data_IF_941807115331
#
_entry.id   IF_941807115331
#
_cell.length_a   1.000
_cell.length_b   1.000
_cell.length_c   1.000
_cell.angle_alpha   90.00
_cell.angle_beta   90.00
_cell.angle_gamma   90.00
#
_symmetry.space_group_name_H-M   'P 1'
#
loop_
_entity.id
_entity.type
_entity.pdbx_description
1 polymer ?
#
# COMPACT_ATOMS: atom_id res chain seq x y z
N UNK A 1 14.22 -19.08 10.34
CA UNK A 1 13.49 -18.37 9.94
C UNK A 1 13.69 -16.83 9.56
N UNK A 2 13.98 -16.40 9.00
CA UNK A 2 13.95 -14.70 8.46
C UNK A 2 12.23 -14.57 8.63
N UNK A 3 11.52 -13.54 9.01
CA UNK A 3 10.61 -13.50 9.31
C UNK A 3 10.02 -12.38 8.08
N UNK A 4 8.86 -11.88 7.33
CA UNK A 4 8.78 -11.43 6.12
C UNK A 4 8.80 -9.82 6.69
N UNK A 5 9.40 -8.98 5.57
CA UNK A 5 9.26 -7.35 6.19
C UNK A 5 9.25 -6.52 5.14
N UNK A 6 7.96 -7.15 4.41
CA UNK A 6 7.15 -6.30 2.75
C UNK A 6 6.83 -4.98 3.25
N UNK A 7 6.90 -3.59 2.81
CA UNK A 7 6.53 -2.66 2.74
C UNK A 7 5.89 -2.21 1.38
N UNK A 8 5.15 -1.46 1.08
CA UNK A 8 4.49 -0.47 0.22
C UNK A 8 3.70 0.54 0.87
N UNK A 9 3.54 1.95 -0.21
CA UNK A 9 2.74 2.71 0.48
C UNK A 9 1.02 2.84 -0.19
N UNK A 10 0.35 3.53 0.62
CA UNK A 10 -0.94 3.94 -0.48
C UNK A 10 -0.63 4.33 -1.54
N UNK A 11 -1.65 4.11 -2.35
CA UNK A 11 -1.46 4.87 -3.66
C UNK A 11 -3.04 5.86 -3.65
N UNK A 12 -1.96 7.57 -3.78
CA UNK A 12 -3.71 8.35 -4.31
C UNK A 12 -3.29 8.37 -5.76
N UNK A 13 -3.90 8.41 -6.40
CA UNK A 13 -3.88 8.81 -8.28
C UNK A 13 -5.26 9.42 -8.46
N UNK A 14 -5.14 10.50 -9.82
CA UNK A 14 -6.35 10.40 -10.93
C UNK A 14 -6.93 9.59 -11.46
N UNK A 15 -8.15 9.43 -12.17
CA UNK A 15 -8.69 8.48 -12.80
C UNK A 15 -8.14 8.29 -14.11
N UNK A 16 -7.65 9.46 -14.52
CA UNK A 16 -6.83 9.65 -15.73
C UNK A 16 -5.18 9.71 -15.93
N UNK A 17 -4.93 9.11 -14.96
CA UNK A 17 -3.16 8.99 -14.56
C UNK A 17 -3.33 7.60 -14.60
N UNK A 18 -1.67 6.95 -15.42
CA UNK A 18 -1.36 5.95 -14.54
C UNK A 18 -1.69 5.33 -13.23
N UNK A 19 -1.67 4.08 -13.05
CA UNK A 19 -2.01 3.51 -11.82
C UNK A 19 -1.08 2.70 -11.73
N UNK A 20 -0.39 2.71 -10.60
CA UNK A 20 1.73 2.42 -10.39
C UNK A 20 1.77 2.37 -8.90
N UNK A 21 1.62 0.44 -9.11
CA UNK A 21 2.27 0.17 -7.48
C UNK A 21 3.27 -0.07 -7.87
N UNK A 22 3.62 0.27 -6.32
CA UNK A 22 4.78 -0.12 -5.94
C UNK A 22 5.41 -0.57 -4.80
N UNK A 23 6.16 -1.19 -4.37
CA UNK A 23 6.46 -2.31 -3.06
C UNK A 23 8.05 -2.51 -2.93
N UNK A 24 8.02 -2.96 -1.76
CA UNK A 24 9.76 -3.56 -1.46
C UNK A 24 9.54 -4.87 -0.42
N UNK A 25 9.99 -5.40 -1.07
CA UNK A 25 10.12 -7.15 -0.49
C UNK A 25 11.46 -7.77 0.45
N UNK A 26 11.21 -7.90 1.44
CA UNK A 26 12.36 -7.60 2.54
C UNK A 26 11.97 -8.80 3.49
N UNK A 27 12.94 -9.27 4.02
CA UNK A 27 13.62 -10.52 5.23
C UNK A 27 14.23 -10.03 6.25
N UNK A 28 13.73 -10.34 7.24
CA UNK A 28 15.10 -10.35 9.16
C UNK A 28 14.36 -8.78 9.17
N UNK A 29 14.75 -8.32 10.17
CA UNK A 29 14.48 -7.22 11.41
C UNK A 29 14.93 -5.84 11.13
N UNK A 30 16.29 -6.15 10.32
CA UNK A 30 16.41 -5.17 9.41
C UNK A 30 17.06 -4.79 7.73
N UNK A 31 15.97 -5.37 7.15
CA UNK A 31 16.04 -5.72 5.59
C UNK A 31 17.21 -6.43 4.89
N UNK A 32 17.79 -7.25 5.83
CA UNK A 32 18.69 -8.26 5.75
C UNK A 32 19.21 -9.22 4.51
N UNK A 33 17.83 -9.44 3.88
CA UNK A 33 17.78 -10.43 2.64
C UNK A 33 16.78 -9.31 1.82
N UNK A 34 16.92 -9.48 0.20
CA UNK A 34 16.12 -8.90 -0.23
C UNK A 34 15.37 -10.51 -1.29
N UNK A 35 14.66 -10.09 -1.47
CA UNK A 35 13.93 -10.94 -2.73
C UNK A 35 13.85 -10.82 -3.85
N UNK A 36 14.93 -10.93 -4.52
CA UNK A 36 15.48 -10.73 -5.77
C UNK A 36 15.06 -12.08 -6.28
N UNK A 37 14.06 -11.60 -8.27
CA UNK A 37 14.09 -12.05 -8.98
C UNK A 37 12.48 -12.96 -8.69
N UNK A 38 11.97 -12.59 -7.93
CA UNK A 38 10.74 -13.58 -7.13
C UNK A 38 9.81 -13.00 -7.73
N UNK A 39 8.55 -13.86 -8.40
CA UNK A 39 6.97 -13.28 -8.47
C UNK A 39 6.21 -13.04 -7.78
N UNK A 40 5.58 -12.14 -7.85
CA UNK A 40 4.73 -11.47 -7.30
C UNK A 40 3.31 -11.06 -7.95
N UNK A 41 2.28 -11.86 -7.28
CA UNK A 41 0.99 -11.48 -7.74
C UNK A 41 0.17 -10.07 -7.44
N UNK A 42 -0.35 -9.70 -8.10
CA UNK A 42 -1.09 -8.46 -7.42
C UNK A 42 -2.47 -8.85 -7.67
N UNK A 43 -2.97 -8.72 -6.48
CA UNK A 43 -4.53 -8.96 -6.58
C UNK A 43 -5.17 -7.50 -5.75
N UNK A 44 -6.51 -7.35 -6.52
CA UNK A 44 -7.23 -6.30 -6.12
C UNK A 44 -8.84 -6.45 -6.11
N UNK A 45 -9.22 -6.12 -4.70
CA UNK A 45 -10.83 -6.42 -4.22
C UNK A 45 -11.67 -5.16 -4.91
N UNK A 46 -11.86 -5.14 -6.25
CA UNK A 46 -12.56 -4.13 -6.95
C UNK A 46 -14.33 -3.89 -6.17
N UNK A 47 -14.81 -5.01 -5.22
CA UNK A 47 -16.14 -4.34 -4.88
C UNK A 47 -15.60 -4.22 -2.93
N UNK A 48 -15.51 -3.68 -2.42
CA UNK A 48 -15.11 -3.31 -1.15
C UNK A 48 -16.58 -3.22 -0.05
N UNK A 49 -16.74 -4.04 0.51
CA UNK A 49 -15.36 -4.41 1.84
C UNK A 49 -15.64 -6.08 1.24
N UNK A 50 -16.79 -6.51 0.62
CA UNK A 50 -17.35 -7.96 0.77
C UNK A 50 -16.84 -9.01 -0.84
N UNK A 51 -16.05 -8.07 -1.77
CA UNK A 51 -15.89 -8.39 -2.78
C UNK A 51 -14.75 -9.60 -2.65
N UNK A 52 -15.03 -10.14 -4.27
CA UNK A 52 -13.67 -11.07 -4.18
C UNK A 52 -12.09 -10.45 -4.99
N UNK A 53 -11.52 -11.17 -4.56
CA UNK A 53 -9.58 -10.69 -4.85
C UNK A 53 -9.63 -11.40 -6.46
N UNK A 54 -9.28 -10.20 -7.08
CA UNK A 54 -8.86 -10.63 -8.80
C UNK A 54 -7.69 -10.49 -8.74
N UNK A 55 -7.00 -10.90 -9.32
CA UNK A 55 -5.77 -11.31 -9.95
C UNK A 55 -5.49 -10.28 -11.15
N UNK A 56 -4.55 -9.32 -11.31
CA UNK A 56 -4.17 -8.32 -12.08
C UNK A 56 -3.43 -8.56 -13.07
N UNK A 57 -2.69 -9.51 -12.53
CA UNK A 57 -1.17 -9.22 -13.01
C UNK A 57 -0.06 -10.04 -12.12
N UNK A 58 1.03 -10.43 -12.67
CA UNK A 58 2.32 -10.73 -12.02
C UNK A 58 3.31 -10.06 -12.33
N UNK A 59 4.36 -9.65 -11.55
CA UNK A 59 5.72 -9.23 -11.64
C UNK A 59 6.51 -9.66 -11.01
N UNK A 60 7.79 -9.46 -11.36
CA UNK A 60 9.06 -9.91 -10.99
C UNK A 60 10.09 -8.85 -10.36
N UNK A 61 10.09 -9.27 -9.09
CA UNK A 61 11.12 -8.30 -8.04
C UNK A 61 12.57 -7.92 -8.59
N UNK A 62 12.76 -6.42 -8.63
CA UNK A 62 14.79 -6.38 -9.05
C UNK A 62 15.28 -6.88 -8.12
N UNK A 63 16.78 -6.83 -8.44
CA UNK A 63 18.00 -7.45 -7.48
C UNK A 63 18.08 -6.76 -5.57
N UNK A 64 16.99 -5.72 -5.54
CA UNK A 64 17.22 -4.79 -4.48
C UNK A 64 16.15 -5.47 -4.24
N UNK A 65 14.73 -6.23 -4.39
CA UNK A 65 13.94 -6.43 -3.80
C UNK A 65 12.85 -5.45 -3.90
N UNK A 66 13.31 -4.52 -5.31
CA UNK A 66 11.67 -3.49 -5.31
C UNK A 66 10.27 -4.38 -6.42
N UNK A 67 9.49 -4.04 -6.57
CA UNK A 67 8.18 -4.68 -7.18
C UNK A 67 7.73 -3.19 -8.01
N UNK A 68 7.75 -3.27 -9.07
CA UNK A 68 6.32 -2.28 -9.97
C UNK A 68 5.66 -2.24 -10.90
N UNK A 69 4.48 -2.65 -10.73
CA UNK A 69 3.47 -2.58 -11.51
C UNK A 69 2.66 -1.46 -11.81
N UNK A 70 2.39 -1.03 -13.31
CA UNK A 70 1.59 -0.22 -14.09
C UNK A 70 0.30 -1.26 -14.43
N UNK A 71 -0.84 -0.59 -13.44
CA UNK A 71 -2.06 -1.52 -13.95
C UNK A 71 -2.46 -1.49 -15.42
N UNK A 72 -2.89 -2.31 -16.64
CA UNK A 72 -3.05 -1.71 -17.83
C UNK A 72 -4.21 -1.30 -17.72
N UNK A 73 -3.97 -0.56 -19.13
CA UNK A 73 -5.22 0.43 -19.49
C UNK A 73 -6.79 -0.47 -19.30
N UNK A 74 -7.17 -1.29 -19.86
CA UNK A 74 -7.72 -2.57 -19.86
C UNK A 74 -8.67 -2.73 -18.89
N UNK A 75 -7.79 -2.50 -17.51
CA UNK A 75 -7.98 -2.87 -16.43
C UNK A 75 -7.69 -1.49 -15.38
N UNK A 76 -7.68 -0.61 -15.93
CA UNK A 76 -7.94 0.14 -14.98
C UNK A 76 -9.26 0.55 -13.53
N UNK A 77 -9.11 0.72 -12.73
CA UNK A 77 -10.13 1.26 -12.15
C UNK A 77 -11.17 2.09 -12.00
N UNK A 78 -11.85 2.43 -11.80
CA UNK A 78 -12.37 3.95 -11.83
C UNK A 78 -12.23 4.54 -10.19
N UNK A 79 -12.81 5.91 -10.33
CA UNK A 79 -13.07 6.22 -8.87
C UNK A 79 -13.21 5.51 -7.94
N UNK A 80 -13.10 5.65 -6.56
CA UNK A 80 -12.98 4.27 -5.54
C UNK A 80 -11.50 4.28 -4.83
N UNK A 81 -12.12 3.55 -3.55
CA UNK A 81 -10.49 3.25 -2.91
C UNK A 81 -11.23 1.52 -3.11
N UNK A 82 -9.54 0.91 -3.34
CA UNK A 82 -9.55 -0.51 -3.37
C UNK A 82 -8.81 -0.90 -2.38
N UNK A 83 -9.02 -1.84 -2.10
CA UNK A 83 -7.27 -3.34 -1.50
C UNK A 83 -6.99 -3.68 -2.25
N UNK A 84 -5.65 -3.51 -2.64
CA UNK A 84 -4.75 -3.93 -2.77
C UNK A 84 -3.62 -5.41 -2.14
N UNK A 85 -3.40 -6.76 -2.22
CA UNK A 85 -2.58 -7.55 -1.70
C UNK A 85 -1.81 -8.33 -2.57
N UNK A 86 -0.35 -7.58 -2.51
CA UNK A 86 0.49 -8.45 -3.46
C UNK A 86 1.09 -9.65 -2.86
N UNK A 87 1.51 -10.63 -3.57
CA UNK A 87 1.66 -11.99 -3.04
C UNK A 87 3.01 -12.79 -3.56
N UNK A 88 3.88 -13.11 -2.54
CA UNK A 88 5.29 -13.62 -3.44
C UNK A 88 4.67 -15.17 -4.13
N UNK A 89 5.08 -15.57 -5.13
CA UNK A 89 4.32 -16.90 -5.12
C UNK A 89 4.99 -18.36 -4.77
N UNK A 90 6.79 -17.51 -4.62
CA UNK A 90 7.09 -18.54 -3.71
C UNK A 90 7.51 -19.85 -2.49
N UNK A 91 6.64 -18.28 -1.41
CA UNK A 91 6.64 -18.64 -0.05
C UNK A 91 5.24 -18.07 0.01
N UNK A 92 4.13 -17.32 0.06
CA UNK A 92 2.66 -16.70 -0.26
C UNK A 92 2.92 -15.92 1.05
N UNK A 93 4.07 -15.31 1.11
CA UNK A 93 4.10 -13.88 2.11
C UNK A 93 3.52 -12.94 1.20
N UNK A 94 2.99 -11.93 2.35
CA UNK A 94 2.47 -10.43 1.23
C UNK A 94 2.46 -9.01 2.01
N UNK A 95 1.81 -8.17 1.69
CA UNK A 95 1.92 -6.94 1.93
C UNK A 95 0.32 -6.21 1.31
N UNK A 96 -0.34 -5.68 1.74
CA UNK A 96 -1.64 -5.62 1.83
C UNK A 96 -1.63 -3.44 1.78
N UNK A 97 -2.44 -3.00 0.93
CA UNK A 97 -2.30 -1.71 1.01
C UNK A 97 -3.33 -1.09 0.31
N UNK A 98 -3.33 0.26 0.06
CA UNK A 98 -4.37 0.91 -0.60
C UNK A 98 -4.50 1.41 -1.72
N UNK A 99 -5.08 1.37 -2.78
CA UNK A 99 -5.03 2.52 -3.83
C UNK A 99 -6.54 2.76 -3.93
N UNK A 100 -6.34 4.32 -3.67
CA UNK A 100 -7.49 5.70 -4.15
C UNK A 100 -7.54 6.51 -5.44
N UNK A 101 -8.50 5.90 -6.49
CA UNK A 101 -8.82 6.41 -7.91
C UNK A 101 -9.71 7.57 -7.21
N UNK A 102 -9.17 9.01 -7.80
CA UNK A 102 -9.76 10.38 -7.34
C UNK A 102 -10.18 10.88 -8.83
N UNK A 103 -11.63 11.44 -8.47
CA UNK A 103 -11.76 12.63 -9.86
C UNK A 103 -10.74 13.81 -9.93
N UNK A 104 -10.44 14.23 -10.78
CA UNK A 104 -9.83 15.21 -11.08
C UNK A 104 -10.61 16.72 -10.52
N UNK A 105 -9.33 17.37 -9.95
CA UNK A 105 -9.79 19.01 -9.08
C UNK A 105 -10.58 18.48 -7.70
N UNK A 106 -10.08 16.95 -7.04
CA UNK A 106 -10.43 16.26 -5.91
C UNK A 106 -9.39 18.15 -5.05
N UNK A 107 -10.08 18.12 -3.79
CA UNK A 107 -9.58 18.94 -2.92
C UNK A 107 -9.18 18.01 -1.74
N UNK A 108 -7.96 18.52 -1.23
CA UNK A 108 -7.26 17.21 -0.25
C UNK A 108 -6.74 18.72 0.89
N UNK A 109 -6.82 18.00 2.14
CA UNK A 109 -6.47 18.25 3.13
C UNK A 109 -5.05 17.41 3.79
N UNK A 110 -3.76 18.25 3.51
CA UNK A 110 -3.42 17.33 4.19
C UNK A 110 -2.39 17.88 5.92
N UNK A 111 -2.53 16.88 6.59
CA UNK A 111 -1.70 16.87 8.04
C UNK A 111 -1.08 16.24 8.53
N UNK A 112 -0.42 16.65 9.65
CA UNK A 112 0.67 15.64 10.52
C UNK A 112 0.31 15.22 11.00
N UNK A 113 0.98 13.63 11.25
CA UNK A 113 0.25 12.63 12.43
C UNK A 113 0.96 13.19 13.99
N UNK A 114 1.98 13.16 13.56
CA UNK A 114 2.85 13.60 14.57
C UNK A 114 3.01 15.28 15.38
N UNK A 115 2.56 16.06 14.69
CA UNK A 115 2.36 17.34 14.73
C UNK A 115 0.69 18.00 15.09
N UNK A 116 0.31 17.31 14.30
CA UNK A 116 -0.83 17.71 14.36
C UNK A 116 -2.20 16.69 15.29
N UNK A 117 -2.19 15.56 15.10
CA UNK A 117 -2.78 14.78 15.64
C UNK A 117 -2.39 14.25 16.98
N UNK A 118 -1.43 14.13 17.21
CA UNK A 118 -1.13 13.40 18.49
C UNK A 118 -0.87 14.17 19.13
N UNK A 119 -1.01 13.95 20.31
CA UNK A 119 -0.90 14.58 21.76
C UNK A 119 0.51 14.36 22.50
N UNK A 120 1.25 13.62 22.03
CA UNK A 120 2.40 12.69 22.15
C UNK A 120 3.07 12.22 21.50
N UNK A 121 4.87 12.72 21.56
CA UNK A 121 5.06 11.41 20.21
C UNK A 121 6.37 10.84 21.38
N UNK A 122 5.54 9.34 21.64
CA UNK A 122 6.53 8.67 22.23
C UNK A 122 7.19 7.76 21.28
N UNK A 123 8.94 7.59 21.08
CA UNK A 123 9.17 7.12 20.37
C UNK A 123 8.85 5.28 20.05
N UNK A 124 8.84 5.18 21.29
CA UNK A 124 8.08 3.21 21.87
C UNK A 124 6.78 2.86 21.57
N UNK A 125 6.00 4.06 21.16
CA UNK A 125 4.24 3.85 20.97
C UNK A 125 3.60 3.34 22.63
N UNK A 126 4.41 4.29 23.86
CA UNK A 126 3.56 3.75 24.99
C UNK A 126 3.00 5.00 25.55
N UNK A 127 1.65 4.37 25.21
CA UNK A 127 0.65 5.85 26.31
C UNK A 127 0.37 6.42 24.54
N UNK A 128 -0.19 5.78 23.82
CA UNK A 128 -0.19 6.79 22.37
C UNK A 128 -1.35 7.83 22.95
N UNK A 129 -1.69 9.55 22.84
CA UNK A 129 -2.88 10.04 22.87
C UNK A 129 -2.86 11.40 21.91
N UNK A 130 -4.37 11.18 21.51
CA UNK A 130 -4.97 12.23 20.62
C UNK A 130 -5.19 13.14 20.92
N UNK A 131 -4.97 14.76 20.43
CA UNK A 131 -5.05 15.71 20.79
C UNK A 131 -6.70 15.71 21.14
N UNK A 132 -7.59 16.37 21.52
CA UNK A 132 -9.00 16.27 22.05
C UNK A 132 -9.45 17.25 20.40
N UNK A 133 -10.64 17.10 20.02
CA UNK A 133 -10.91 17.53 18.83
C UNK A 133 -10.67 17.25 17.33
N UNK A 134 -9.16 16.67 17.25
CA UNK A 134 -8.35 16.39 16.32
C UNK A 134 -9.50 15.25 15.20
N UNK A 135 -10.06 14.75 15.26
CA UNK A 135 -11.21 13.85 14.78
C UNK A 135 -12.29 14.92 14.22
N UNK A 136 -12.72 15.92 14.86
CA UNK A 136 -13.81 16.73 14.83
C UNK A 136 -13.76 17.74 13.15
N UNK A 137 -12.24 17.63 12.45
CA UNK A 137 -12.13 18.63 11.35
C UNK A 137 -11.61 18.00 10.08
N UNK A 138 -12.14 16.56 9.85
CA UNK A 138 -12.36 15.96 8.87
C UNK A 138 -13.18 15.36 8.31
#
# INVERSE_FOLDING_TARGET
NLQPNHRANDVIVLEDMPQLLTAKFMYGSLDITCLSGEKVDVNVMKQPPAGDWTLLGTETTDSHGRFTFEIPQEQRLSQGLYPVKLVVRGDHTSVDFYLAVLPPKTETVAFSIDGSFTASVSIMGKDPKVRAGAVDVV
#
